data_IF_276292704136
#
_entry.id   IF_276292704136
#
_cell.length_a   1.000
_cell.length_b   1.000
_cell.length_c   1.000
_cell.angle_alpha   90.00
_cell.angle_beta   90.00
_cell.angle_gamma   90.00
#
_symmetry.space_group_name_H-M   'P 1'
#
loop_
_entity.id
_entity.type
_entity.pdbx_description
1 polymer ?
#
# COMPACT_ATOMS: atom_id res chain seq x y z
N UNK A 1 -19.88 7.62 -13.00
CA UNK A 1 -18.30 7.77 -13.97
C UNK A 1 -17.06 6.76 -12.76
N UNK A 2 -17.24 5.93 -11.88
CA UNK A 2 -16.09 4.87 -11.22
C UNK A 2 -16.94 3.61 -12.22
N UNK A 3 -17.94 3.83 -12.10
CA UNK A 3 -18.33 2.09 -12.83
C UNK A 3 -18.07 2.02 -14.35
N UNK A 4 -18.45 3.38 -14.95
CA UNK A 4 -18.25 3.37 -16.16
C UNK A 4 -16.44 2.91 -16.71
N UNK A 5 -15.81 3.23 -15.77
CA UNK A 5 -14.10 3.14 -15.21
C UNK A 5 -13.79 1.66 -15.55
N UNK A 6 -15.05 0.92 -14.32
CA UNK A 6 -14.36 -0.08 -14.22
C UNK A 6 -14.65 -1.05 -15.02
N UNK A 7 -15.85 -0.98 -16.20
CA UNK A 7 -16.64 -1.77 -17.30
C UNK A 7 -15.47 -1.26 -18.57
N UNK A 8 -14.81 -0.29 -18.57
CA UNK A 8 -13.61 -0.35 -19.81
C UNK A 8 -12.50 -0.41 -19.91
N UNK A 9 -12.12 -1.50 -20.18
CA UNK A 9 -11.26 -2.23 -21.05
C UNK A 9 -10.40 -2.35 -22.23
N UNK A 10 -11.67 -1.69 -23.30
CA UNK A 10 -10.90 -1.71 -24.94
C UNK A 10 -11.24 -0.37 -25.03
N UNK A 11 -10.96 0.32 -26.27
CA UNK A 11 -11.01 1.89 -26.84
C UNK A 11 -10.31 2.41 -25.71
N UNK A 12 -9.03 2.61 -24.65
CA UNK A 12 -8.66 2.91 -24.03
C UNK A 12 -7.56 4.07 -24.13
N UNK A 13 -6.99 4.55 -23.84
CA UNK A 13 -5.62 5.32 -24.25
C UNK A 13 -4.50 4.98 -24.41
N UNK A 14 -4.46 3.61 -23.64
CA UNK A 14 -3.28 2.57 -23.82
C UNK A 14 -4.32 1.39 -23.95
N UNK A 15 -3.88 0.39 -24.99
CA UNK A 15 -4.69 -1.21 -24.52
C UNK A 15 -3.93 -2.35 -23.14
N UNK A 16 -4.72 -2.77 -22.72
CA UNK A 16 -4.37 -3.87 -21.65
C UNK A 16 -2.99 -4.06 -21.63
N UNK A 17 -2.77 -5.11 -23.04
CA UNK A 17 -1.42 -5.24 -23.57
C UNK A 17 -0.10 -4.52 -24.12
N UNK A 18 -0.33 -3.17 -24.03
CA UNK A 18 0.69 -2.17 -24.03
C UNK A 18 1.16 -2.12 -23.12
N UNK A 19 0.29 -1.58 -21.80
CA UNK A 19 0.60 -1.32 -20.26
C UNK A 19 1.24 -2.58 -19.80
N UNK A 20 0.48 -3.70 -19.85
CA UNK A 20 1.37 -5.09 -19.42
C UNK A 20 2.55 -4.67 -20.26
N UNK A 21 3.11 -4.66 -21.28
CA UNK A 21 4.00 -4.49 -22.38
C UNK A 21 5.08 -3.57 -22.01
N UNK A 22 4.81 -2.60 -21.13
CA UNK A 22 5.43 -1.62 -20.61
C UNK A 22 6.03 -1.73 -19.42
N UNK A 23 5.33 -2.28 -18.64
CA UNK A 23 5.82 -2.58 -17.21
C UNK A 23 7.03 -3.89 -17.38
N UNK A 24 6.86 -4.56 -18.30
CA UNK A 24 7.67 -5.69 -18.48
C UNK A 24 8.93 -5.03 -18.88
N UNK A 25 8.91 -4.49 -20.06
CA UNK A 25 9.93 -3.69 -20.83
C UNK A 25 10.91 -2.50 -19.65
N UNK A 26 10.25 -2.21 -18.84
CA UNK A 26 10.78 -1.44 -17.39
C UNK A 26 11.65 -2.24 -16.62
N UNK A 27 11.10 -3.78 -16.30
CA UNK A 27 11.77 -4.46 -15.89
C UNK A 27 12.77 -4.98 -16.29
N UNK A 28 12.33 -4.77 -17.68
CA UNK A 28 14.15 -5.57 -18.71
C UNK A 28 15.41 -4.50 -18.79
N UNK A 29 14.85 -3.42 -19.10
CA UNK A 29 15.88 -2.00 -18.92
C UNK A 29 16.07 -1.61 -18.10
N UNK A 30 15.39 -1.47 -16.68
CA UNK A 30 16.36 -1.13 -15.28
C UNK A 30 17.42 -2.25 -14.45
N UNK A 31 18.86 -1.95 -14.58
CA UNK A 31 19.77 -2.46 -14.25
C UNK A 31 19.95 -2.23 -12.74
N UNK A 32 19.05 -2.69 -12.27
CA UNK A 32 19.59 -2.82 -10.28
C UNK A 32 19.73 -3.93 -10.18
N UNK A 33 21.42 -3.72 -9.28
CA UNK A 33 22.15 -4.66 -8.41
C UNK A 33 21.19 -4.51 -7.17
N UNK A 34 20.81 -5.42 -6.58
CA UNK A 34 20.38 -5.64 -5.09
C UNK A 34 21.27 -6.99 -4.53
N UNK A 35 22.43 -6.61 -3.48
CA UNK A 35 22.69 -7.18 -2.63
C UNK A 35 22.48 -6.86 -1.16
N UNK A 36 22.32 -8.09 -0.66
CA UNK A 36 22.11 -8.25 0.94
C UNK A 36 24.02 -7.75 1.52
N UNK A 37 23.51 -6.96 2.28
CA UNK A 37 24.99 -6.39 2.99
C UNK A 37 24.94 -6.48 4.75
N UNK A 38 25.96 -6.89 5.88
CA UNK A 38 26.25 -6.57 6.93
C UNK A 38 25.73 -5.30 7.59
N UNK A 39 24.71 -4.92 8.68
CA UNK A 39 24.63 -4.16 9.46
C UNK A 39 25.67 -2.88 9.24
N UNK A 40 26.35 -3.76 9.35
CA UNK A 40 27.22 -2.92 9.94
C UNK A 40 28.08 -2.21 8.55
N UNK A 41 27.56 -2.46 7.05
CA UNK A 41 28.00 -2.09 6.24
C UNK A 41 26.73 -0.94 5.63
N UNK A 42 26.09 -1.00 6.39
CA UNK A 42 25.09 0.21 5.71
C UNK A 42 25.73 1.58 6.25
N UNK A 43 25.58 2.42 5.04
CA UNK A 43 25.83 3.70 5.33
C UNK A 43 24.97 4.83 5.94
N UNK A 44 25.03 5.40 6.56
CA UNK A 44 24.26 6.49 7.40
C UNK A 44 23.12 5.47 8.50
N UNK A 45 23.52 4.40 8.44
CA UNK A 45 22.30 3.67 9.71
C UNK A 45 23.62 3.28 10.91
N UNK A 46 23.07 3.38 12.26
CA UNK A 46 23.84 2.74 12.81
C UNK A 46 22.59 1.93 13.99
N UNK A 47 22.87 0.66 14.76
CA UNK A 47 22.85 0.46 16.01
C UNK A 47 22.56 0.86 16.79
N UNK A 48 21.77 1.21 18.29
CA UNK A 48 22.26 1.68 19.22
C UNK A 48 22.74 0.41 20.41
N UNK A 49 22.89 1.14 21.47
CA UNK A 49 23.29 -0.03 22.92
C UNK A 49 22.57 -0.87 23.16
N UNK A 50 21.12 -0.44 22.73
CA UNK A 50 19.94 -1.55 22.98
C UNK A 50 20.01 -2.74 21.30
N UNK A 51 20.52 -2.30 20.41
CA UNK A 51 20.21 -3.13 19.47
C UNK A 51 19.54 -2.57 18.30
N UNK A 52 18.71 -1.50 18.52
CA UNK A 52 17.97 -1.05 17.72
C UNK A 52 18.75 -0.08 16.45
N UNK A 53 17.92 -0.29 15.16
CA UNK A 53 18.75 0.14 14.06
C UNK A 53 18.12 1.54 13.62
N UNK A 54 18.68 2.21 13.19
CA UNK A 54 18.35 3.90 13.00
C UNK A 54 19.10 4.44 12.19
N UNK A 55 18.49 5.60 11.05
CA UNK A 55 19.22 6.39 10.15
C UNK A 55 19.95 7.43 11.06
N UNK A 56 21.10 7.75 10.99
CA UNK A 56 21.21 9.28 11.35
C UNK A 56 21.02 10.16 11.28
N UNK A 57 20.35 10.47 9.94
CA UNK A 57 19.15 11.47 10.22
C UNK A 57 18.08 11.53 11.18
N UNK A 58 17.87 10.00 11.92
CA UNK A 58 16.26 10.19 12.03
C UNK A 58 15.19 9.86 11.22
N UNK A 59 15.50 10.28 10.23
CA UNK A 59 14.56 9.82 9.34
C UNK A 59 14.03 8.28 8.81
N UNK A 60 13.01 7.91 7.79
CA UNK A 60 12.72 6.84 7.73
C UNK A 60 12.10 6.21 8.27
N UNK A 61 12.66 4.81 8.54
CA UNK A 61 12.22 3.88 9.95
C UNK A 61 12.91 3.69 10.90
N UNK A 62 13.07 2.99 11.84
CA UNK A 62 13.87 2.15 12.77
C UNK A 62 13.03 0.95 12.82
N UNK A 63 14.20 -0.47 12.92
CA UNK A 63 14.23 -1.57 13.64
C UNK A 63 14.08 -1.23 14.89
N UNK A 64 12.94 -1.76 15.46
CA UNK A 64 13.04 -1.63 17.23
C UNK A 64 12.43 -2.73 17.71
N UNK A 65 12.48 -3.05 19.06
CA UNK A 65 12.00 -4.91 19.56
C UNK A 65 10.43 -3.91 20.42
N UNK A 66 9.83 -4.86 20.27
CA UNK A 66 9.15 -4.87 21.14
C UNK A 66 8.46 -6.39 22.25
N UNK A 67 7.90 -6.29 23.48
CA UNK A 67 7.13 -7.43 23.68
C UNK A 67 5.95 -7.35 23.72
N UNK A 68 4.87 -8.46 23.36
CA UNK A 68 3.47 -8.61 23.48
C UNK A 68 3.11 -9.16 24.53
N UNK A 69 2.13 -8.94 25.17
CA UNK A 69 1.46 -9.55 25.85
C UNK A 69 -0.24 -9.05 25.72
N UNK A 70 -0.58 -10.54 25.48
CA UNK A 70 -2.26 -10.70 25.63
C UNK A 70 -2.78 -11.91 26.08
N UNK A 71 -3.84 -11.76 26.22
CA UNK A 71 -5.06 -13.12 27.06
C UNK A 71 -5.99 -13.65 25.33
N UNK A 72 -5.52 -13.17 24.50
CA UNK A 72 -6.16 -13.89 23.17
C UNK A 72 -5.40 -14.77 22.22
N UNK A 73 -5.91 -16.16 21.99
CA UNK A 73 -4.65 -17.04 21.56
C UNK A 73 -4.18 -18.04 22.55
N UNK A 74 -3.26 -18.86 21.79
CA UNK A 74 -2.43 -20.14 22.27
C UNK A 74 -1.05 -19.18 23.33
N UNK A 75 -0.60 -18.14 22.45
CA UNK A 75 0.44 -17.78 22.70
C UNK A 75 0.15 -16.34 23.47
N UNK A 76 0.66 -16.39 25.03
CA UNK A 76 -0.17 -15.38 26.09
C UNK A 76 1.26 -13.97 25.72
N UNK A 77 2.10 -14.05 25.36
CA UNK A 77 3.62 -13.65 25.79
C UNK A 77 4.45 -13.82 24.17
N UNK A 78 5.14 -12.83 23.56
CA UNK A 78 5.88 -13.54 22.84
C UNK A 78 7.17 -11.53 22.72
N UNK A 79 8.41 -11.79 22.02
CA UNK A 79 9.17 -10.67 21.42
C UNK A 79 9.61 -10.01 20.19
N UNK A 80 9.31 -9.47 19.18
CA UNK A 80 9.57 -9.65 18.06
C UNK A 80 10.25 -8.25 17.92
N UNK A 81 11.26 -7.81 16.64
CA UNK A 81 11.62 -6.34 15.98
C UNK A 81 10.18 -6.60 15.25
N UNK A 82 10.03 -5.11 15.26
CA UNK A 82 9.14 -4.25 14.78
C UNK A 82 9.95 -3.10 13.87
N UNK A 83 9.09 -3.42 12.87
CA UNK A 83 9.38 -1.41 12.04
C UNK A 83 8.67 -0.16 12.47
N UNK A 84 9.53 0.72 13.18
CA UNK A 84 9.21 2.07 13.45
C UNK A 84 9.23 3.16 12.44
N UNK A 85 8.09 3.50 12.01
CA UNK A 85 7.88 5.01 11.26
C UNK A 85 6.80 5.40 11.48
N UNK A 86 7.20 6.33 12.56
CA UNK A 86 6.00 7.41 13.19
C UNK A 86 5.04 8.37 12.28
N UNK A 87 5.87 8.49 10.99
CA UNK A 87 4.98 9.26 10.37
C UNK A 87 3.76 9.04 9.26
N UNK A 88 2.80 9.49 9.77
CA UNK A 88 2.11 9.11 7.95
C UNK A 88 2.32 9.82 7.08
N UNK A 89 2.49 8.87 6.15
CA UNK A 89 2.41 9.29 4.59
C UNK A 89 1.06 9.32 3.68
N UNK A 90 1.51 9.79 2.58
CA UNK A 90 0.81 9.76 1.71
C UNK A 90 0.71 8.61 0.61
N UNK A 91 -0.70 7.57 -0.09
CA UNK A 91 -1.07 6.99 -0.98
C UNK A 91 -1.99 7.71 -1.51
N UNK A 92 -1.79 8.19 -2.96
CA UNK A 92 -2.10 9.14 -3.46
C UNK A 92 -2.39 8.49 -4.92
N UNK A 93 -3.85 8.64 -5.36
CA UNK A 93 -3.93 8.30 -7.31
C UNK A 93 -5.09 9.89 -7.19
N UNK A 94 -4.30 10.16 -8.68
CA UNK A 94 -4.89 11.04 -9.19
C UNK A 94 -5.62 10.36 -10.30
N UNK A 95 -6.79 11.28 -10.71
CA UNK A 95 -7.80 10.96 -11.21
C UNK A 95 -8.75 11.90 -12.31
N UNK A 96 -8.73 11.84 -13.38
CA UNK A 96 -8.94 12.59 -14.82
C UNK A 96 -10.14 11.72 -15.69
N UNK A 97 -11.10 12.38 -16.51
CA UNK A 97 -12.15 11.93 -17.32
C UNK A 97 -11.31 12.44 -18.21
N UNK A 98 -11.57 11.34 -18.94
CA UNK A 98 -10.96 11.59 -20.91
C UNK A 98 -12.04 11.02 -21.38
N UNK A 99 -12.76 11.61 -22.46
CA UNK A 99 -13.80 11.21 -23.13
C UNK A 99 -15.33 10.39 -22.08
N UNK A 100 -15.55 10.89 -21.02
CA UNK A 100 -16.64 10.71 -20.06
C UNK A 100 -16.05 9.73 -19.11
N UNK A 101 -14.74 8.88 -19.73
CA UNK A 101 -14.48 8.00 -18.44
C UNK A 101 -13.38 8.10 -17.67
N UNK A 102 -13.31 7.55 -16.53
CA UNK A 102 -12.53 8.05 -15.16
C UNK A 102 -11.30 7.33 -15.50
N UNK A 103 -10.08 8.08 -15.59
CA UNK A 103 -8.58 7.14 -16.02
C UNK A 103 -8.29 7.30 -14.38
N UNK A 104 -6.88 6.51 -14.14
CA UNK A 104 -5.68 6.98 -12.75
C UNK A 104 -4.74 6.87 -13.23
N UNK A 105 -4.15 7.99 -12.57
CA UNK A 105 -3.00 7.97 -13.38
C UNK A 105 -1.73 7.25 -12.41
N UNK A 106 -1.43 5.99 -12.75
CA UNK A 106 -0.70 5.12 -12.51
C UNK A 106 1.21 5.08 -12.65
N UNK A 107 1.92 4.62 -11.42
CA UNK A 107 3.24 4.78 -11.73
C UNK A 107 3.66 3.52 -11.78
N UNK A 108 4.61 3.52 -12.72
CA UNK A 108 5.88 2.04 -13.26
C UNK A 108 6.58 2.50 -12.14
N UNK A 109 6.38 1.99 -10.61
CA UNK A 109 7.84 2.13 -8.97
C UNK A 109 8.43 1.28 -9.34
N UNK A 110 9.82 1.56 -9.42
CA UNK A 110 10.79 0.79 -8.79
C UNK A 110 10.91 0.69 -7.20
N UNK A 111 11.06 -0.42 -7.11
CA UNK A 111 11.19 -0.59 -5.47
C UNK A 111 12.30 -1.92 -5.12
N UNK A 112 13.62 -1.63 -4.07
CA UNK A 112 14.11 -2.33 -3.70
C UNK A 112 13.60 -3.83 -3.11
N UNK A 113 12.32 -3.75 -2.58
CA UNK A 113 11.78 -5.24 -2.03
C UNK A 113 10.85 -5.46 -2.84
N UNK A 114 10.69 -5.58 -4.16
CA UNK A 114 9.69 -6.08 -5.52
C UNK A 114 10.44 -7.36 -5.44
N UNK A 115 9.71 -8.27 -6.00
CA UNK A 115 9.96 -9.57 -6.39
C UNK A 115 10.41 -9.00 -8.07
N UNK A 116 9.87 -8.98 -8.81
CA UNK A 116 10.44 -8.46 -9.60
C UNK A 116 10.65 -6.49 -9.75
N UNK A 117 11.76 -5.84 -10.10
CA UNK A 117 11.98 -4.45 -9.67
C UNK A 117 11.08 -3.55 -10.06
N UNK A 118 10.06 -3.43 -10.79
CA UNK A 118 8.88 -2.33 -11.34
C UNK A 118 7.73 -3.04 -11.26
N UNK A 119 6.90 -2.49 -10.20
CA UNK A 119 5.20 -2.48 -10.05
C UNK A 119 4.28 -1.53 -10.22
N UNK A 120 3.09 -1.85 -10.74
CA UNK A 120 2.50 -0.20 -10.80
C UNK A 120 2.05 -0.12 -9.16
N UNK A 121 2.30 1.20 -9.13
CA UNK A 121 1.99 1.88 -7.92
C UNK A 121 1.01 3.12 -7.85
N UNK A 122 0.87 3.70 -6.89
CA UNK A 122 0.11 4.99 -6.80
C UNK A 122 0.42 6.20 -7.68
N UNK A 123 0.10 6.98 -7.80
CA UNK A 123 0.63 7.88 -8.33
C UNK A 123 1.30 8.98 -7.96
N UNK A 124 1.36 9.02 -6.02
CA UNK A 124 1.98 9.39 -5.35
C UNK A 124 2.39 8.44 -3.98
N UNK A 125 3.91 7.78 -4.07
CA UNK A 125 4.01 7.32 -2.33
C UNK A 125 4.72 7.95 -1.77
N UNK A 126 4.52 8.39 -0.62
CA UNK A 126 5.76 9.75 -0.32
C UNK A 126 5.48 9.90 0.87
N UNK A 127 6.32 9.35 2.29
CA UNK A 127 6.87 9.52 3.78
C UNK A 127 6.66 11.30 3.50
N UNK A 128 6.55 11.52 5.20
CA UNK A 128 6.23 12.63 5.31
C UNK A 128 7.64 13.30 5.90
N UNK A 129 8.51 12.65 5.81
CA UNK A 129 10.40 13.17 5.40
C UNK A 129 10.78 13.27 4.50
N UNK A 130 9.86 12.87 3.24
CA UNK A 130 10.26 13.19 1.90
C UNK A 130 9.75 14.25 1.12
N UNK A 131 8.22 15.17 1.37
CA UNK A 131 6.85 15.62 1.20
C UNK A 131 7.74 16.87 1.62
N UNK A 132 8.71 16.45 3.02
CA UNK A 132 8.71 18.24 3.76
C UNK A 132 9.85 18.67 3.34
N UNK A 133 10.49 18.23 2.35
CA UNK A 133 11.66 18.70 1.09
C UNK A 133 12.97 19.01 2.42
N UNK A 134 13.03 18.70 3.10
CA UNK A 134 14.34 18.96 4.18
C UNK A 134 15.34 18.65 3.80
N UNK A 135 15.90 17.88 2.82
CA UNK A 135 16.48 17.24 2.06
C UNK A 135 17.61 17.91 0.83
N UNK A 136 16.53 18.90 0.43
CA UNK A 136 17.12 19.93 -0.92
C UNK A 136 16.71 18.70 -1.87
N UNK A 137 16.46 17.89 -1.75
CA UNK A 137 15.74 16.64 -3.02
C UNK A 137 14.64 17.44 -3.82
N UNK A 138 14.54 17.09 -4.91
CA UNK A 138 13.44 17.05 -5.65
C UNK A 138 12.05 16.59 -5.35
N UNK A 139 11.12 17.38 -5.04
CA UNK A 139 9.77 17.64 -4.63
C UNK A 139 9.02 16.31 -5.72
N UNK A 140 8.39 15.33 -5.02
CA UNK A 140 7.72 14.17 -5.20
C UNK A 140 6.88 14.27 -6.66
N UNK A 141 7.34 14.09 -7.76
CA UNK A 141 5.98 13.94 -8.45
C UNK A 141 4.61 14.05 -8.04
N UNK A 142 3.96 15.21 -8.93
CA UNK A 142 2.33 15.14 -8.39
C UNK A 142 1.75 15.64 -6.85
N UNK A 143 3.10 16.01 -5.98
CA UNK A 143 2.69 16.20 -4.09
C UNK A 143 1.78 16.98 -3.88
N UNK A 144 1.53 18.03 -4.94
CA UNK A 144 1.04 19.53 -4.86
C UNK A 144 -0.36 19.28 -4.84
N UNK A 145 -1.17 18.45 -6.04
CA UNK A 145 -2.09 17.72 -6.21
C UNK A 145 -2.60 17.73 -4.92
N UNK A 146 -2.14 16.57 -4.14
CA UNK A 146 -3.07 16.02 -2.56
C UNK A 146 -2.40 16.98 -1.64
N UNK A 147 -1.81 17.36 -1.55
CA UNK A 147 -1.54 18.50 -0.61
C UNK A 147 -2.72 19.91 -0.51
N UNK A 148 -2.83 19.89 -2.03
CA UNK A 148 -3.86 21.27 -2.28
C UNK A 148 -5.24 20.82 -2.51
N UNK A 149 -5.16 19.79 -2.52
CA UNK A 149 -6.99 18.83 -2.67
C UNK A 149 -7.90 19.64 -2.09
N UNK A 150 -8.55 20.52 -2.71
CA UNK A 150 -10.01 20.65 -2.57
C UNK A 150 -11.01 19.50 -2.19
N UNK A 151 -12.36 20.04 -1.03
CA UNK A 151 -13.11 18.93 -0.50
C UNK A 151 -13.76 18.41 -2.10
N UNK A 152 -14.55 18.78 -2.91
CA UNK A 152 -14.88 18.70 -3.79
C UNK A 152 -14.01 17.90 -5.02
N UNK A 153 -12.66 17.91 -4.90
CA UNK A 153 -12.09 16.67 -5.66
C UNK A 153 -11.85 15.71 -5.39
N UNK A 154 -12.15 15.06 -3.77
CA UNK A 154 -12.19 13.89 -3.27
C UNK A 154 -12.90 12.67 -3.16
N UNK A 155 -12.29 11.77 -3.96
CA UNK A 155 -13.17 10.80 -4.17
C UNK A 155 -13.00 9.76 -3.08
N UNK A 156 -12.27 9.62 -2.66
CA UNK A 156 -11.80 8.54 -1.47
C UNK A 156 -10.55 9.69 -0.52
N UNK A 157 -10.94 9.65 0.85
CA UNK A 157 -10.08 10.25 1.78
C UNK A 157 -9.73 9.60 3.26
N UNK A 158 -8.92 8.66 3.30
CA UNK A 158 -9.09 7.53 4.36
C UNK A 158 -7.55 7.23 5.57
N UNK A 159 -7.53 7.56 6.83
CA UNK A 159 -6.34 6.84 7.10
C UNK A 159 -6.67 5.14 7.48
N UNK A 160 -5.45 4.00 6.50
CA UNK A 160 -5.39 3.02 7.06
C UNK A 160 -4.10 2.66 8.09
N UNK A 161 -4.21 1.47 8.62
CA UNK A 161 -3.01 0.90 8.87
C UNK A 161 -2.39 -0.22 8.07
N UNK A 162 -1.29 -0.04 8.01
CA UNK A 162 -0.20 -1.11 7.30
C UNK A 162 -0.49 -2.27 8.06
N UNK A 163 0.77 -3.48 7.77
CA UNK A 163 0.82 -4.53 8.50
C UNK A 163 1.03 -4.68 9.77
N UNK A 164 0.22 -5.29 11.04
CA UNK A 164 0.32 -4.78 12.18
C UNK A 164 1.53 -5.63 12.65
N UNK A 165 1.59 -7.22 12.01
CA UNK A 165 2.54 -7.71 12.19
C UNK A 165 4.07 -7.85 11.85
N UNK A 166 4.08 -6.41 11.05
CA UNK A 166 5.61 -6.10 10.79
C UNK A 166 5.70 -4.33 11.45
N UNK A 167 4.83 -3.83 11.34
CA UNK A 167 4.94 -2.39 11.72
C UNK A 167 3.93 -2.01 12.99
N UNK A 168 4.90 -0.84 13.93
CA UNK A 168 4.48 -0.46 14.47
C UNK A 168 3.42 0.90 14.45
N UNK A 169 2.26 0.40 15.00
CA UNK A 169 1.03 1.37 14.51
C UNK A 169 1.33 2.57 13.64
N UNK A 170 1.93 1.84 11.88
CA UNK A 170 2.07 2.73 11.05
C UNK A 170 0.42 3.20 10.17
N UNK A 171 0.65 3.74 10.23
CA UNK A 171 -0.58 4.84 8.91
C UNK A 171 -0.33 5.28 7.93
N UNK A 172 -1.31 5.16 6.74
CA UNK A 172 -0.89 6.06 5.77
C UNK A 172 -2.25 6.79 5.27
N UNK A 173 -2.32 7.93 4.79
CA UNK A 173 -3.02 9.01 4.32
C UNK A 173 -3.48 7.97 2.73
N UNK A 174 -4.26 6.70 2.40
CA UNK A 174 -5.08 6.77 1.52
C UNK A 174 -6.07 7.46 0.95
N UNK A 175 -5.34 8.38 -0.48
CA UNK A 175 -6.34 9.36 -0.97
C UNK A 175 -6.75 9.41 -2.25
N UNK A 176 -7.63 9.60 -3.26
CA UNK A 176 -7.90 9.56 -4.61
C UNK A 176 -8.66 10.76 -4.99
N UNK A 177 -8.01 11.68 -5.72
CA UNK A 177 -8.89 13.17 -6.22
C UNK A 177 -8.94 13.13 -7.43
N UNK A 178 -9.92 13.46 -7.88
CA UNK A 178 -10.22 13.96 -9.31
C UNK A 178 -10.04 15.20 -9.52
N UNK A 179 -9.28 15.55 -11.08
CA UNK A 179 -8.77 16.44 -11.31
C UNK A 179 -9.66 16.95 -12.87
N UNK A 180 -9.67 17.96 -13.15
CA UNK A 180 -10.09 18.90 -14.35
C UNK A 180 -9.25 19.53 -15.85
N UNK A 181 -7.97 20.15 -15.06
CA UNK A 181 -6.93 20.51 -15.20
C UNK A 181 -5.83 19.57 -16.30
N UNK A 182 -5.46 19.99 -16.82
CA UNK A 182 -4.93 18.76 -17.60
C UNK A 182 -3.26 18.57 -16.98
N UNK A 183 -3.14 17.21 -17.20
CA UNK A 183 -1.69 17.05 -16.19
C UNK A 183 -0.95 16.53 -16.84
N UNK A 184 0.24 16.82 -16.80
CA UNK A 184 1.54 16.25 -17.58
C UNK A 184 1.74 14.78 -17.16
N UNK A 185 1.78 13.43 -18.20
CA UNK A 185 1.75 12.62 -18.15
C UNK A 185 3.48 12.29 -18.05
N UNK A 186 4.72 11.99 -17.48
CA UNK A 186 6.01 11.30 -17.26
C UNK A 186 6.22 10.12 -17.72
N UNK A 187 7.08 9.75 -18.15
CA UNK A 187 7.44 8.70 -18.84
C UNK A 187 7.28 7.46 -17.84
N UNK A 188 7.14 7.44 -16.38
CA UNK A 188 6.78 6.10 -15.52
C UNK A 188 5.44 6.40 -14.94
N UNK A 189 5.03 6.97 -16.10
CA UNK A 189 3.37 7.26 -15.18
C UNK A 189 2.55 6.95 -16.69
N UNK A 190 1.02 6.42 -16.40
CA UNK A 190 0.29 5.93 -17.70
C UNK A 190 -1.46 5.94 -16.88
N UNK A 191 -2.05 6.96 -17.46
CA UNK A 191 -3.52 6.75 -17.29
C UNK A 191 -3.94 5.02 -17.68
N UNK A 192 -4.44 4.61 -16.89
CA UNK A 192 -4.97 3.54 -16.85
C UNK A 192 -6.80 3.11 -16.34
N UNK A 193 -7.57 2.74 -17.43
CA UNK A 193 -9.16 2.46 -16.92
C UNK A 193 -8.77 1.78 -15.20
N UNK A 194 -10.00 1.68 -14.24
CA UNK A 194 -10.57 1.13 -12.76
C UNK A 194 -9.75 -0.43 -13.52
N UNK A 195 -11.12 -0.95 -14.41
CA UNK A 195 -10.99 -1.88 -15.25
C UNK A 195 -9.63 -2.20 -15.75
N UNK A 196 -9.30 -1.97 -16.55
CA UNK A 196 -7.37 -2.37 -16.87
C UNK A 196 -6.71 -2.65 -15.53
N UNK A 197 -6.82 -1.70 -14.38
CA UNK A 197 -6.00 -1.72 -13.23
C UNK A 197 -6.68 -2.99 -12.32
N UNK A 198 -7.56 -3.63 -12.58
CA UNK A 198 -8.73 -4.89 -11.75
C UNK A 198 -8.19 -5.65 -13.20
N UNK A 199 -7.55 -5.93 -13.81
CA UNK A 199 -7.21 -7.12 -14.95
C UNK A 199 -5.91 -7.20 -14.82
N UNK A 200 -5.19 -5.74 -14.48
CA UNK A 200 -3.70 -6.22 -14.01
C UNK A 200 -3.54 -7.15 -12.72
N UNK A 201 -4.23 -7.00 -11.98
CA UNK A 201 -4.15 -7.62 -10.32
C UNK A 201 -4.44 -8.91 -10.43
N UNK A 202 -4.42 -9.53 -11.72
CA UNK A 202 -5.03 -11.47 -12.05
C UNK A 202 -3.50 -11.44 -12.02
N UNK A 203 -2.35 -10.82 -12.63
CA UNK A 203 -0.96 -11.35 -12.70
C UNK A 203 -0.04 -11.08 -11.78
N UNK A 204 0.31 -12.31 -11.51
CA UNK A 204 1.55 -12.37 -10.07
C UNK A 204 2.47 -10.98 -10.11
N UNK A 205 2.53 -10.19 -9.09
CA UNK A 205 3.52 -9.05 -9.00
C UNK A 205 3.31 -8.09 -9.96
N UNK A 206 1.95 -8.02 -10.69
CA UNK A 206 2.24 -6.61 -11.57
C UNK A 206 1.68 -5.47 -10.76
N UNK A 207 0.64 -5.42 -9.80
CA UNK A 207 0.78 -4.08 -8.85
C UNK A 207 0.64 -4.53 -7.61
N UNK A 208 1.17 -3.19 -7.18
CA UNK A 208 1.53 -3.13 -5.98
C UNK A 208 1.41 -3.69 -4.78
N UNK A 209 1.41 -3.26 -3.81
CA UNK A 209 0.33 -3.45 -2.01
C UNK A 209 -0.05 -2.21 -2.34
N UNK A 210 0.26 -1.00 -2.27
CA UNK A 210 0.09 0.13 -2.04
C UNK A 210 -1.20 0.50 -3.15
N UNK A 211 -1.27 0.58 -4.04
CA UNK A 211 -1.76 0.33 -5.10
C UNK A 211 -3.80 -0.44 -4.82
N UNK A 212 -3.20 -1.93 -4.22
CA UNK A 212 -4.44 -2.53 -3.66
C UNK A 212 -4.96 -1.39 -2.38
N UNK A 213 -4.30 -1.59 -1.77
CA UNK A 213 -5.14 -0.52 -0.47
C UNK A 213 -5.49 0.38 -0.66
N UNK A 214 -4.90 1.38 -1.73
CA UNK A 214 -5.95 2.96 -1.95
C UNK A 214 -7.06 2.39 -2.28
N UNK A 215 -7.26 1.27 -3.62
CA UNK A 215 -8.24 0.95 -4.43
C UNK A 215 -9.52 0.21 -3.65
N UNK A 216 -9.09 -0.97 -2.62
CA UNK A 216 -9.99 -0.99 -1.58
C UNK A 216 -10.78 -0.20 -0.89
N UNK A 217 -10.33 1.01 -0.56
CA UNK A 217 -11.66 1.72 -0.04
C UNK A 217 -12.61 2.35 -0.74
N UNK A 218 -12.54 2.14 -2.37
CA UNK A 218 -13.45 2.58 -3.28
C UNK A 218 -14.51 1.79 -2.76
N UNK A 219 -15.94 2.18 -2.32
CA UNK A 219 -17.24 1.96 -2.44
C UNK A 219 -17.61 2.03 -3.71
N UNK A 220 -17.53 0.91 -4.83
CA UNK A 220 -17.99 0.89 -6.03
C UNK A 220 -20.00 1.25 -6.13
N UNK A 221 -20.50 1.10 -5.28
CA UNK A 221 -21.69 1.51 -4.85
C UNK A 221 -21.92 2.75 -4.83
N UNK A 222 -21.55 3.11 -4.01
CA UNK A 222 -21.89 5.32 -3.89
C UNK A 222 -21.32 5.96 -5.31
N UNK A 223 -21.38 4.86 -6.53
CA UNK A 223 -21.00 5.66 -7.93
C UNK A 223 -22.07 5.04 -8.66
N UNK A 224 -22.79 4.48 -8.02
CA UNK A 224 -24.01 3.49 -9.24
C UNK A 224 -24.96 4.41 -10.19
N UNK A 225 -25.29 4.87 -10.92
CA UNK A 225 -26.49 5.74 -11.78
C UNK A 225 -26.95 4.79 -12.08
N UNK A 226 -28.07 5.46 -12.71
CA UNK A 226 -29.24 4.92 -13.68
C UNK A 226 -28.59 4.84 -14.84
N UNK A 227 -27.76 5.40 -15.50
CA UNK A 227 -26.98 5.62 -16.78
C UNK A 227 -26.62 4.71 -17.08
N UNK A 228 -26.01 4.13 -15.95
CA UNK A 228 -24.70 2.92 -16.03
C UNK A 228 -24.91 1.60 -16.91
N UNK A 229 -24.10 1.59 -18.09
CA UNK A 229 -24.87 0.41 -18.53
C UNK A 229 -24.30 -1.01 -18.00
N UNK A 230 -24.93 -1.49 -17.52
CA UNK A 230 -24.80 -2.99 -16.55
C UNK A 230 -24.65 -3.99 -17.42
N UNK A 231 -24.81 -3.96 -18.92
CA UNK A 231 -24.93 -4.94 -20.00
C UNK A 231 -23.29 -5.89 -19.04
N UNK A 232 -22.54 -5.20 -18.97
CA UNK A 232 -20.82 -6.12 -19.43
C UNK A 232 -20.72 -6.98 -18.09
N UNK A 233 -21.55 -6.29 -16.72
CA UNK A 233 -21.30 -7.66 -15.14
C UNK A 233 -21.77 -8.81 -15.68
N UNK A 234 -21.06 -10.10 -15.41
CA UNK A 234 -21.08 -11.02 -14.74
C UNK A 234 -22.82 -10.88 -14.03
N UNK A 235 -23.20 -11.89 -14.18
CA UNK A 235 -24.38 -12.33 -12.59
C UNK A 235 -23.79 -12.18 -11.74
N UNK A 236 -22.87 -12.41 -11.48
CA UNK A 236 -21.87 -12.30 -9.65
C UNK A 236 -21.58 -10.87 -9.62
N UNK A 237 -20.94 -10.12 -10.70
CA UNK A 237 -20.67 -8.69 -10.71
C UNK A 237 -22.29 -7.65 -10.15
N UNK A 238 -23.35 -8.47 -10.64
CA UNK A 238 -24.77 -7.60 -10.47
C UNK A 238 -25.30 -8.32 -9.13
N UNK A 239 -24.88 -9.05 -8.84
CA UNK A 239 -25.12 -9.84 -7.59
C UNK A 239 -24.36 -8.66 -6.07
N UNK A 240 -23.03 -8.94 -6.33
CA UNK A 240 -21.85 -8.39 -5.68
C UNK A 240 -22.43 -6.73 -5.30
N UNK A 241 -22.33 -5.54 -6.62
CA UNK A 241 -22.89 -4.48 -6.30
C UNK A 241 -24.37 -4.55 -5.83
N UNK A 242 -25.25 -5.11 -5.95
CA UNK A 242 -26.61 -5.27 -5.38
C UNK A 242 -26.67 -5.28 -3.66
N UNK A 243 -25.80 -6.63 -3.69
CA UNK A 243 -25.05 -6.91 -2.01
C UNK A 243 -24.52 -5.55 -1.49
N UNK A 244 -23.90 -4.50 -2.36
CA UNK A 244 -23.28 -3.69 -1.53
C UNK A 244 -24.43 -2.56 -1.17
N UNK A 245 -25.38 -2.49 -1.79
CA UNK A 245 -26.73 -1.39 -1.50
C UNK A 245 -27.26 -1.59 -1.01
N UNK A 246 -27.84 -3.05 -0.34
CA UNK A 246 -28.89 -3.57 0.23
C UNK A 246 -28.38 -3.51 1.98
N UNK A 247 -29.86 -3.87 2.59
CA UNK A 247 -29.31 -3.81 3.79
C UNK A 247 -29.38 -5.50 4.14
N UNK A 248 -30.04 -6.43 3.40
CA UNK A 248 -30.29 -7.76 3.69
C UNK A 248 -28.88 -8.75 3.23
N UNK A 249 -28.88 -8.39 5.34
CA UNK A 249 -27.37 -9.31 5.00
C UNK A 249 -27.52 -10.19 6.37
N UNK A 250 -26.88 -11.35 6.68
CA UNK A 250 -27.23 -12.48 7.33
C UNK A 250 -27.04 -11.74 8.71
N UNK A 251 -25.97 -10.81 9.05
CA UNK A 251 -25.41 -10.25 10.29
C UNK A 251 -25.25 -8.40 9.93
N UNK A 252 -26.09 -7.70 10.69
CA UNK A 252 -25.89 -6.66 10.79
C UNK A 252 -24.48 -5.91 10.39
N UNK A 253 -25.08 -4.47 10.61
CA UNK A 253 -23.44 -3.34 10.58
C UNK A 253 -23.57 -3.75 12.68
N UNK A 254 -24.89 -3.01 13.04
CA UNK A 254 -24.75 -3.09 14.44
C UNK A 254 -24.10 -4.17 15.37
N UNK A 255 -25.00 -5.91 14.51
CA UNK A 255 -24.39 -7.19 15.21
C UNK A 255 -22.80 -7.01 14.90
N UNK A 256 -22.48 -6.90 13.70
CA UNK A 256 -20.66 -6.92 13.75
C UNK A 256 -19.76 -5.57 14.59
N UNK A 257 -20.70 -4.64 14.78
CA UNK A 257 -19.82 -3.28 15.50
C UNK A 257 -19.99 -4.26 16.98
N UNK A 258 -21.29 -4.54 17.53
CA UNK A 258 -21.14 -5.27 18.65
C UNK A 258 -20.01 -6.39 19.24
N UNK A 259 -20.17 -7.49 17.69
CA UNK A 259 -19.01 -8.71 18.17
C UNK A 259 -17.33 -8.01 18.08
N UNK A 260 -16.91 -6.63 17.36
CA UNK A 260 -15.95 -6.27 17.22
C UNK A 260 -15.75 -5.27 18.51
N UNK A 261 -16.60 -4.95 19.27
CA UNK A 261 -16.61 -4.67 20.41
C UNK A 261 -16.20 -5.43 21.44
N UNK A 262 -17.09 -6.59 21.78
CA UNK A 262 -16.84 -7.13 22.40
C UNK A 262 -15.70 -8.26 22.45
N UNK A 263 -15.09 -8.30 21.49
CA UNK A 263 -13.74 -8.89 21.12
C UNK A 263 -12.89 -7.75 22.00
N UNK A 264 -12.44 -6.23 21.39
CA UNK A 264 -12.22 -5.51 22.06
C UNK A 264 -12.42 -5.26 23.67
N UNK A 265 -13.19 -5.52 24.30
CA UNK A 265 -13.55 -5.74 25.74
C UNK A 265 -13.04 -6.67 26.59
N UNK A 266 -13.02 -8.29 25.67
CA UNK A 266 -12.83 -9.42 26.29
C UNK A 266 -11.37 -9.41 26.70
N UNK A 267 -10.70 -9.22 25.51
CA UNK A 267 -8.91 -9.30 25.42
C UNK A 267 -8.31 -8.09 25.47
N UNK A 268 -7.24 -8.37 26.52
CA UNK A 268 -6.60 -7.45 26.72
C UNK A 268 -4.91 -7.68 25.47
N UNK A 269 -4.33 -6.06 24.71
CA UNK A 269 -3.01 -6.63 24.18
C UNK A 269 -2.22 -5.08 24.75
N UNK A 270 -1.20 -5.50 25.50
CA UNK A 270 -0.27 -4.79 25.45
C UNK A 270 0.97 -4.74 25.02
N UNK A 271 1.72 -3.62 24.80
CA UNK A 271 2.82 -3.93 23.39
C UNK A 271 3.73 -3.40 24.10
N UNK A 272 4.66 -2.99 24.58
CA UNK A 272 5.71 -2.11 25.02
C UNK A 272 7.05 -2.53 24.91
N UNK A 273 8.06 -1.24 24.80
CA UNK A 273 9.13 -1.52 24.07
C UNK A 273 10.56 -2.72 24.85
N UNK A 274 11.50 -3.41 24.08
CA UNK A 274 11.82 -4.32 24.46
C UNK A 274 12.85 -4.53 23.70
N UNK A 275 14.55 -4.52 24.41
CA UNK A 275 15.56 -4.04 23.77
C UNK A 275 15.80 -5.25 22.90
N UNK A 276 16.40 -5.21 21.31
CA UNK A 276 16.61 -6.08 20.64
C UNK A 276 17.78 -7.38 20.95
N UNK A 277 18.54 -6.56 21.58
CA UNK A 277 19.70 -7.16 22.35
C UNK A 277 19.33 -8.37 23.36
N UNK A 278 18.36 -8.06 23.64
CA UNK A 278 17.83 -9.17 25.01
C UNK A 278 16.71 -9.82 24.54
N UNK A 279 16.36 -10.03 23.05
CA UNK A 279 15.57 -10.62 22.22
C UNK A 279 16.18 -12.05 21.75
N UNK A 280 16.02 -13.29 22.63
CA UNK A 280 16.77 -14.76 23.03
C UNK A 280 16.46 -15.84 21.52
N UNK A 281 15.28 -15.56 21.02
CA UNK A 281 14.11 -16.15 20.04
C UNK A 281 14.44 -15.87 18.34
N UNK A 282 15.37 -14.50 18.12
CA UNK A 282 15.87 -14.05 17.33
C UNK A 282 17.41 -14.02 16.97
N UNK A 283 17.34 -14.08 15.80
CA UNK A 283 18.79 -13.98 15.93
C UNK A 283 19.14 -13.06 14.46
N UNK A 284 20.20 -12.54 14.51
CA UNK A 284 21.30 -12.30 13.24
C UNK A 284 21.73 -12.82 12.21
N UNK A 285 21.43 -12.73 11.03
CA UNK A 285 22.02 -13.40 10.04
C UNK A 285 23.42 -12.86 9.24
N UNK A 286 25.03 -12.94 9.74
CA UNK A 286 25.75 -12.55 9.44
C UNK A 286 26.22 -13.12 8.27
N UNK A 287 25.92 -12.01 6.59
CA UNK A 287 25.52 -12.40 5.02
C UNK A 287 26.62 -13.87 4.96
N UNK A 288 26.58 -14.68 4.73
CA UNK A 288 27.13 -15.70 4.34
C UNK A 288 26.71 -16.82 3.01
N UNK A 289 25.30 -16.63 3.16
CA UNK A 289 24.49 -17.71 2.02
C UNK A 289 23.20 -17.49 1.47
N UNK A 290 22.80 -17.83 0.70
CA UNK A 290 22.16 -17.24 -0.27
C UNK A 290 20.36 -18.09 0.93
N UNK A 291 19.76 -17.71 0.77
CA UNK A 291 18.34 -18.04 1.82
C UNK A 291 17.57 -19.47 0.86
N UNK A 292 17.70 -20.65 1.22
CA UNK A 292 17.03 -21.55 1.50
C UNK A 292 16.15 -21.90 2.76
N UNK A 293 14.67 -21.63 2.30
CA UNK A 293 14.14 -21.93 4.04
C UNK A 293 13.38 -22.97 4.35
N UNK A 294 14.03 -23.66 4.83
CA UNK A 294 13.63 -25.04 5.86
C UNK A 294 13.54 -24.34 7.44
N UNK A 295 12.44 -24.92 8.01
CA UNK A 295 12.15 -25.03 9.48
C UNK A 295 11.80 -23.68 10.29
N UNK A 296 11.37 -23.45 10.99
CA UNK A 296 10.69 -22.86 12.27
C UNK A 296 11.15 -22.16 12.80
N UNK A 297 12.31 -20.81 12.34
CA UNK A 297 12.55 -20.13 12.90
C UNK A 297 12.16 -18.53 12.64
N UNK A 298 11.92 -17.77 13.71
CA UNK A 298 11.30 -16.30 12.83
C UNK A 298 12.49 -15.27 12.33
N UNK A 299 12.68 -14.80 10.99
CA UNK A 299 13.90 -14.27 10.90
C UNK A 299 13.34 -12.71 10.71
N UNK A 300 14.75 -11.71 10.25
CA UNK A 300 14.28 -10.48 9.86
C UNK A 300 15.40 -10.44 9.44
N UNK A 301 14.64 -9.87 7.56
CA UNK A 301 15.30 -9.95 6.61
C UNK A 301 16.12 -8.51 6.67
#
# INVERSE_FOLDING_TARGET
MVIRSLLTIQGTLHSLDEIRLWIENRNRSIHVSISPVPFSSLDHWSQDEDGTLRHSSGRFFSIEGIRVETDYGSLSSWTQPIINQPEVGYLGILTKEFNGVLYFLMQAKIEPGNVNCVQISPTLQATKSNYSQIHKGKQPLYLDYFVNASPDQIILDQLQSEQGARFLRKRNRNIIIKVEEDVEEHDDFRWMTLGQIKELMRYDNMVNMDTRTVLSGLKISDYLSLADDMSRLSVFGKDLLLSSVTNHCHSTISEHLSWLSSLKSRYDLKVHPFPLRKMTDWRYWPVKYPVRMENTLKWLV
#
